data_IF_177644099612
#
_entry.id   IF_177644099612
#
_cell.length_a   1.000
_cell.length_b   1.000
_cell.length_c   1.000
_cell.angle_alpha   90.00
_cell.angle_beta   90.00
_cell.angle_gamma   90.00
#
_symmetry.space_group_name_H-M   'P 1'
#
loop_
_entity.id
_entity.type
_entity.pdbx_description
1 polymer ?
#
# COMPACT_ATOMS: atom_id res chain seq x y z
N UNK A 1 7.89 -25.59 -51.46
CA UNK A 1 8.84 -25.11 -50.73
C UNK A 1 7.70 -23.50 -50.68
N UNK A 2 7.12 -23.58 -49.22
CA UNK A 2 6.48 -21.95 -48.64
C UNK A 2 6.56 -22.69 -47.25
N UNK A 3 7.78 -21.49 -46.96
CA UNK A 3 7.58 -22.01 -45.44
C UNK A 3 6.61 -20.44 -44.72
N UNK A 4 5.79 -21.31 -43.87
CA UNK A 4 5.09 -20.42 -42.58
C UNK A 4 5.69 -20.26 -41.91
N UNK A 5 5.63 -18.84 -41.76
CA UNK A 5 6.08 -18.12 -40.52
C UNK A 5 5.68 -18.90 -39.19
N UNK A 6 6.76 -18.79 -38.25
CA UNK A 6 6.27 -19.74 -36.83
C UNK A 6 5.30 -18.36 -35.91
N UNK A 7 4.82 -18.85 -35.31
CA UNK A 7 3.46 -18.17 -34.67
C UNK A 7 3.88 -17.67 -33.28
N UNK A 8 4.01 -16.10 -32.72
CA UNK A 8 4.09 -15.68 -32.06
C UNK A 8 3.39 -16.07 -30.75
N UNK A 9 3.65 -16.85 -29.93
CA UNK A 9 3.02 -17.49 -29.14
C UNK A 9 2.59 -16.43 -28.32
N UNK A 10 1.18 -15.95 -27.78
CA UNK A 10 0.60 -15.39 -26.92
C UNK A 10 0.56 -15.35 -25.41
N UNK A 11 1.75 -15.36 -24.97
CA UNK A 11 1.78 -15.91 -23.59
C UNK A 11 3.00 -15.09 -22.91
N UNK A 12 2.41 -13.45 -22.36
CA UNK A 12 3.50 -13.40 -20.99
C UNK A 12 2.52 -11.85 -20.39
N UNK A 13 1.47 -12.28 -20.30
CA UNK A 13 0.36 -11.11 -19.07
C UNK A 13 0.04 -11.90 -17.92
N UNK A 14 0.62 -11.71 -16.72
CA UNK A 14 0.89 -11.76 -15.31
C UNK A 14 1.62 -13.05 -14.73
N UNK A 15 2.68 -12.42 -13.95
CA UNK A 15 3.42 -12.59 -12.96
C UNK A 15 4.25 -12.31 -12.36
N UNK A 16 4.32 -10.95 -12.47
CA UNK A 16 5.55 -10.15 -11.20
C UNK A 16 5.36 -10.79 -10.12
N UNK A 17 5.76 -11.98 -9.60
CA UNK A 17 5.98 -12.64 -8.77
C UNK A 17 6.83 -11.86 -7.47
N UNK A 18 6.19 -11.43 -6.91
CA UNK A 18 7.17 -11.08 -5.33
C UNK A 18 8.54 -11.75 -5.50
N UNK A 19 9.35 -10.66 -5.26
CA UNK A 19 11.12 -11.26 -4.87
C UNK A 19 10.64 -11.30 -3.41
N UNK A 20 10.94 -11.63 -2.56
CA UNK A 20 10.84 -12.04 -1.13
C UNK A 20 11.19 -13.93 -1.00
N UNK A 21 11.96 -14.32 -1.03
CA UNK A 21 12.51 -15.23 0.28
C UNK A 21 12.00 -16.11 0.43
N UNK A 22 12.62 -17.42 0.89
CA UNK A 22 12.58 -18.83 0.66
C UNK A 22 11.69 -18.67 2.34
N UNK A 23 10.99 -19.76 2.27
CA UNK A 23 10.47 -20.12 3.44
C UNK A 23 9.86 -19.18 4.63
N UNK A 24 8.56 -18.67 4.48
CA UNK A 24 7.31 -18.44 5.51
C UNK A 24 5.95 -18.46 4.77
N UNK A 25 4.99 -18.93 6.09
CA UNK A 25 4.01 -19.77 5.48
C UNK A 25 3.42 -18.19 5.13
N UNK A 26 1.97 -18.53 4.28
CA UNK A 26 1.63 -17.40 3.04
C UNK A 26 1.18 -16.69 3.82
N UNK A 27 1.94 -15.60 3.47
CA UNK A 27 1.89 -14.44 3.88
C UNK A 27 1.34 -13.44 3.06
N UNK A 28 -0.44 -12.88 3.88
CA UNK A 28 -1.33 -12.24 2.69
C UNK A 28 -0.28 -10.87 2.07
N UNK A 29 -0.57 -11.24 1.11
CA UNK A 29 0.08 -10.39 0.04
C UNK A 29 -0.29 -9.11 0.05
N UNK A 30 0.62 -8.06 0.95
CA UNK A 30 0.55 -6.19 1.18
C UNK A 30 0.32 -6.43 -0.27
N UNK A 31 -0.47 -5.22 -0.64
CA UNK A 31 -0.69 -4.36 -1.87
C UNK A 31 0.64 -3.81 -2.02
N UNK A 32 0.79 -3.52 -3.18
CA UNK A 32 2.45 -2.76 -3.95
C UNK A 32 2.87 -1.53 -3.06
N UNK A 33 1.74 -0.62 -2.75
CA UNK A 33 2.18 0.47 -2.13
C UNK A 33 2.20 -0.02 -0.67
N UNK A 34 1.79 -1.01 0.24
CA UNK A 34 1.91 -0.90 1.67
C UNK A 34 3.58 -1.94 1.72
N UNK A 35 3.82 -2.94 0.93
CA UNK A 35 4.80 -2.86 1.05
C UNK A 35 6.22 -2.86 0.66
N UNK A 36 5.87 -1.84 -0.40
CA UNK A 36 7.28 -0.93 -0.18
C UNK A 36 7.18 0.46 0.42
N UNK A 37 6.00 0.89 1.13
CA UNK A 37 5.72 1.67 2.49
C UNK A 37 6.68 1.15 3.31
N UNK A 38 6.28 -0.41 3.98
CA UNK A 38 7.22 -0.70 4.58
C UNK A 38 8.82 -0.84 4.19
N UNK A 39 9.24 -0.96 3.46
CA UNK A 39 10.80 -0.91 2.95
C UNK A 39 11.37 0.28 2.81
N UNK A 40 10.34 1.66 2.91
CA UNK A 40 10.78 2.81 3.09
C UNK A 40 10.84 3.66 4.67
N UNK A 41 10.07 2.99 5.31
CA UNK A 41 9.55 3.32 6.86
C UNK A 41 10.22 2.72 7.70
N UNK A 42 11.49 2.14 7.54
CA UNK A 42 12.47 1.64 8.76
C UNK A 42 12.60 3.00 9.42
N UNK A 43 12.31 2.30 10.93
CA UNK A 43 12.25 3.60 11.81
C UNK A 43 13.16 4.25 12.44
N UNK A 44 12.83 5.83 12.19
CA UNK A 44 12.72 6.64 13.43
C UNK A 44 12.62 6.71 14.91
N UNK A 45 13.21 7.07 15.34
CA UNK A 45 13.37 6.72 16.78
C UNK A 45 11.37 7.14 17.46
N UNK A 46 10.70 6.47 17.56
CA UNK A 46 9.46 6.20 18.64
C UNK A 46 9.89 6.63 19.73
N UNK A 47 8.85 7.24 20.85
CA UNK A 47 9.46 7.27 21.98
C UNK A 47 8.63 6.73 22.84
N UNK A 48 8.30 5.66 22.78
CA UNK A 48 7.49 4.37 23.37
C UNK A 48 8.30 3.07 22.84
N UNK A 49 9.05 3.11 22.01
CA UNK A 49 10.27 2.49 21.66
C UNK A 49 10.99 1.52 22.82
N UNK A 50 10.80 2.34 24.42
CA UNK A 50 11.22 1.90 25.62
C UNK A 50 10.62 0.98 26.10
N UNK A 51 9.06 1.13 25.97
CA UNK A 51 8.15 0.15 26.77
C UNK A 51 8.60 -1.29 26.85
N UNK A 52 9.22 -1.91 28.13
CA UNK A 52 9.43 -3.09 28.01
C UNK A 52 8.37 -4.02 28.11
N UNK A 53 8.38 -5.20 27.50
CA UNK A 53 7.14 -6.38 28.11
C UNK A 53 7.66 -6.79 29.71
N UNK A 54 6.38 -6.14 30.41
CA UNK A 54 6.61 -6.29 31.98
C UNK A 54 6.28 -4.84 32.58
N UNK A 55 6.29 -3.72 31.96
CA UNK A 55 5.91 -2.29 32.48
C UNK A 55 4.14 -2.88 32.95
N UNK A 56 3.83 -2.16 33.70
CA UNK A 56 2.24 -2.27 34.50
C UNK A 56 2.03 -0.95 33.44
N UNK A 57 1.14 -1.48 32.23
CA UNK A 57 0.77 0.07 31.26
C UNK A 57 -0.88 -0.21 32.19
N UNK A 58 -1.19 0.69 33.43
CA UNK A 58 -2.13 1.59 34.02
C UNK A 58 -2.96 2.24 33.40
N UNK A 59 -4.01 2.94 33.44
CA UNK A 59 -4.44 4.02 33.46
C UNK A 59 -4.06 4.95 33.97
N UNK A 60 -3.80 5.10 34.83
CA UNK A 60 -2.74 6.38 35.62
C UNK A 60 -1.70 7.12 35.04
N UNK A 61 -1.12 5.42 34.54
CA UNK A 61 0.69 5.71 34.15
C UNK A 61 0.36 5.87 32.55
N UNK A 62 -0.89 6.13 31.80
CA UNK A 62 -0.66 6.58 30.65
C UNK A 62 -1.40 7.98 30.59
N UNK A 63 -2.19 7.91 31.84
CA UNK A 63 -2.46 9.54 31.52
C UNK A 63 -1.73 10.42 31.86
N UNK A 64 -0.74 10.17 32.79
CA UNK A 64 0.52 11.34 32.68
C UNK A 64 1.29 11.66 31.59
N UNK A 65 1.00 10.80 30.32
CA UNK A 65 1.48 10.62 28.88
C UNK A 65 0.41 11.70 28.35
N UNK A 66 -0.44 11.75 28.44
CA UNK A 66 -1.35 12.17 27.92
C UNK A 66 -1.40 14.20 28.44
N UNK A 67 -1.81 15.10 27.28
CA UNK A 67 -2.36 16.50 27.89
C UNK A 67 -3.41 16.44 29.07
N UNK A 68 -2.92 17.44 29.58
CA UNK A 68 -4.00 17.38 31.09
C UNK A 68 -5.29 17.77 30.39
N UNK A 69 -6.30 16.81 30.95
CA UNK A 69 -7.67 17.01 30.56
C UNK A 69 -8.07 15.90 29.85
N UNK A 70 -7.36 15.07 29.15
CA UNK A 70 -7.58 14.12 28.32
C UNK A 70 -8.77 12.69 29.12
N UNK A 71 -10.13 12.36 28.47
CA UNK A 71 -10.58 11.50 28.81
C UNK A 71 -10.37 10.47 29.62
N UNK A 72 -11.10 9.43 29.90
CA UNK A 72 -10.88 7.91 29.84
C UNK A 72 -10.56 7.51 28.65
N UNK A 73 -11.74 8.24 27.63
CA UNK A 73 -11.70 7.57 26.18
C UNK A 73 -10.16 7.25 25.75
N UNK A 74 -9.41 8.56 25.92
CA UNK A 74 -8.38 8.80 25.32
C UNK A 74 -7.34 8.64 25.83
N UNK A 75 -7.36 7.94 27.37
CA UNK A 75 -6.49 7.02 28.16
C UNK A 75 -6.68 5.47 27.22
N UNK A 76 -7.97 5.07 27.35
CA UNK A 76 -8.01 3.61 26.67
C UNK A 76 -7.51 3.46 25.36
N UNK A 77 -7.37 4.37 24.33
CA UNK A 77 -6.91 4.24 23.14
C UNK A 77 -5.86 4.35 23.07
N UNK A 78 -4.74 5.27 24.01
CA UNK A 78 -3.49 5.62 24.22
C UNK A 78 -3.43 4.01 24.44
N UNK A 79 -4.12 3.38 25.73
CA UNK A 79 -3.13 2.46 26.65
C UNK A 79 -3.07 0.56 25.68
N UNK A 80 -4.54 1.06 24.48
CA UNK A 80 -4.50 -0.06 23.24
C UNK A 80 -3.61 -0.15 22.17
N UNK A 81 -3.29 1.35 22.12
CA UNK A 81 -1.95 1.78 21.10
C UNK A 81 -0.62 0.75 21.59
N UNK A 82 -0.21 1.16 22.74
CA UNK A 82 0.91 0.52 23.83
C UNK A 82 0.90 -0.62 23.31
N UNK A 83 -0.07 -1.08 24.31
CA UNK A 83 -0.40 -2.86 24.42
C UNK A 83 -0.29 -3.56 22.72
N UNK A 84 -0.53 -2.99 21.88
CA UNK A 84 -0.58 -3.62 20.36
C UNK A 84 0.99 -3.85 20.01
N UNK A 85 1.68 -2.68 20.30
CA UNK A 85 3.26 -2.08 20.34
C UNK A 85 3.85 -3.33 21.00
N UNK A 86 3.91 -3.40 21.94
CA UNK A 86 4.53 -4.72 22.82
C UNK A 86 3.91 -6.14 22.49
N UNK A 87 2.93 -6.52 21.91
CA UNK A 87 2.30 -7.32 21.20
C UNK A 87 1.24 -7.88 22.51
N UNK A 88 0.70 -7.34 23.35
CA UNK A 88 -0.31 -7.74 24.20
C UNK A 88 -1.77 -7.69 23.28
N UNK A 89 -1.97 -8.29 22.22
CA UNK A 89 -3.56 -8.09 21.29
C UNK A 89 -4.72 -8.20 22.75
N UNK A 90 -4.22 -9.24 23.40
CA UNK A 90 -5.82 -8.99 24.13
C UNK A 90 -6.36 -8.02 24.81
N UNK A 91 -5.54 -7.39 25.37
CA UNK A 91 -5.48 -5.91 26.70
C UNK A 91 -5.54 -5.15 25.13
N UNK A 92 -5.17 -4.65 24.41
CA UNK A 92 -5.60 -3.88 23.41
C UNK A 92 -6.95 -4.11 22.53
N UNK A 93 -7.42 -4.97 22.12
CA UNK A 93 -8.66 -5.07 21.57
C UNK A 93 -9.04 -5.05 23.42
N UNK A 94 -9.28 -4.88 24.27
CA UNK A 94 -9.91 -5.00 25.50
C UNK A 94 -10.61 -3.15 25.99
N UNK A 95 -9.11 -2.77 25.98
CA UNK A 95 -9.90 -1.15 25.78
C UNK A 95 -9.71 -0.70 24.57
N UNK A 96 -9.82 -1.02 23.46
CA UNK A 96 -10.73 -0.55 22.00
C UNK A 96 -12.24 -0.75 22.55
N UNK A 97 -12.32 -1.69 23.03
CA UNK A 97 -13.64 -2.37 23.23
C UNK A 97 -14.40 -1.41 24.61
N UNK A 98 -13.53 -1.02 25.74
CA UNK A 98 -13.78 -0.56 26.47
C UNK A 98 -13.95 0.93 26.46
N UNK A 99 -13.45 1.72 25.39
CA UNK A 99 -13.62 2.69 25.29
C UNK A 99 -15.13 3.08 24.27
N UNK A 100 -15.31 2.20 23.47
CA UNK A 100 -16.81 2.01 22.55
C UNK A 100 -17.73 1.96 23.59
N UNK A 101 -17.72 1.70 24.87
CA UNK A 101 -18.80 1.23 25.88
C UNK A 101 -18.71 2.64 26.41
N UNK A 102 -17.87 3.98 26.55
CA UNK A 102 -18.30 4.85 26.73
C UNK A 102 -19.53 5.89 26.03
N UNK A 103 -20.33 6.22 26.38
CA UNK A 103 -21.06 6.90 26.01
C UNK A 103 -20.79 8.86 25.83
N UNK A 104 -21.37 9.61 24.79
CA UNK A 104 -21.23 9.05 23.38
C UNK A 104 -20.90 8.25 22.41
N UNK A 105 -21.08 7.16 21.48
CA UNK A 105 -20.42 6.27 21.16
C UNK A 105 -19.54 7.43 20.16
N UNK A 106 -18.40 7.31 19.44
CA UNK A 106 -17.53 8.31 18.69
C UNK A 106 -17.58 6.76 17.57
N UNK A 107 -17.86 7.86 16.64
CA UNK A 107 -17.83 6.08 15.38
C UNK A 107 -16.61 6.24 14.79
N UNK A 108 -15.07 7.05 15.22
CA UNK A 108 -14.31 6.90 14.86
C UNK A 108 -13.83 6.01 15.49
N UNK A 109 -14.25 5.71 16.53
CA UNK A 109 -13.91 4.18 17.85
C UNK A 109 -13.89 2.85 16.99
N UNK A 110 -14.92 3.10 16.24
CA UNK A 110 -15.37 1.68 15.29
C UNK A 110 -13.99 1.75 14.16
N UNK A 111 -13.55 2.63 13.74
CA UNK A 111 -12.87 2.65 12.74
C UNK A 111 -11.39 2.63 13.45
N UNK A 112 -10.63 2.76 14.38
CA UNK A 112 -10.02 2.36 15.25
C UNK A 112 -9.67 0.81 15.65
N UNK A 113 -10.55 0.58 15.99
CA UNK A 113 -10.82 -0.72 16.19
C UNK A 113 -10.80 -2.26 14.98
N UNK A 114 -11.55 -1.53 14.26
CA UNK A 114 -11.98 -1.78 12.90
C UNK A 114 -10.61 -2.17 12.29
N UNK A 115 -9.65 -0.87 12.11
CA UNK A 115 -8.28 -0.80 11.53
C UNK A 115 -7.13 -1.58 12.62
N UNK A 116 -7.73 -1.71 13.61
CA UNK A 116 -6.84 -2.97 14.29
C UNK A 116 -6.99 -4.08 14.43
N UNK A 117 -8.27 -4.95 14.27
CA UNK A 117 -8.04 -6.30 13.55
C UNK A 117 -8.13 -6.12 12.13
N UNK A 118 -7.62 -5.30 11.05
CA UNK A 118 -7.23 -5.48 9.68
C UNK A 118 -5.67 -6.09 9.84
N UNK A 119 -4.61 -5.05 10.90
CA UNK A 119 -3.50 -5.41 10.64
C UNK A 119 -3.21 -6.79 11.92
N UNK A 120 -4.47 -7.55 12.68
CA UNK A 120 -4.40 -8.64 12.77
C UNK A 120 -5.04 -9.53 12.17
N UNK A 121 -5.57 -9.39 10.85
CA UNK A 121 -6.08 -9.92 9.67
C UNK A 121 -7.32 -10.35 10.26
N UNK A 122 -7.98 -10.21 11.14
CA UNK A 122 -9.70 -10.10 11.59
C UNK A 122 -10.21 -9.52 10.74
N UNK A 123 -10.25 -10.01 9.52
CA UNK A 123 -11.33 -9.22 8.59
C UNK A 123 -12.57 -9.39 8.07
N UNK A 124 -13.48 -10.57 8.56
CA UNK A 124 -15.07 -10.24 9.77
C UNK A 124 -15.11 -9.17 10.50
N UNK A 125 -14.34 -9.16 11.49
CA UNK A 125 -14.50 -8.09 12.48
C UNK A 125 -14.39 -6.58 12.39
N UNK A 126 -13.29 -6.11 11.12
CA UNK A 126 -12.90 -5.14 11.06
C UNK A 126 -13.88 -4.77 9.88
N UNK A 127 -14.39 -5.68 9.15
CA UNK A 127 -15.90 -4.94 8.32
C UNK A 127 -16.94 -4.82 8.97
N UNK A 128 -17.23 -5.57 10.13
CA UNK A 128 -18.00 -5.53 10.66
C UNK A 128 -18.41 -4.04 12.11
N UNK A 129 -16.73 -3.74 12.55
CA UNK A 129 -16.79 -2.54 13.15
C UNK A 129 -16.81 -1.40 11.71
N UNK A 130 -15.97 -1.16 10.69
CA UNK A 130 -16.35 -0.45 9.99
C UNK A 130 -17.83 -0.34 9.37
N UNK A 131 -19.04 -1.28 9.09
CA UNK A 131 -20.23 -0.82 8.76
C UNK A 131 -20.63 -0.58 10.44
N UNK A 132 -20.88 -0.41 11.71
CA UNK A 132 -21.21 -0.26 12.22
C UNK A 132 -21.04 1.49 12.44
N UNK A 133 -19.56 1.98 12.28
CA UNK A 133 -19.17 2.85 12.45
C UNK A 133 -19.98 3.67 11.27
N UNK A 134 -19.93 3.30 9.79
CA UNK A 134 -20.64 4.02 8.80
C UNK A 134 -22.18 4.07 8.98
N UNK A 135 -22.72 3.10 9.71
CA UNK A 135 -23.93 3.57 10.43
C UNK A 135 -24.67 4.94 11.15
N UNK A 136 -22.98 5.31 11.98
CA UNK A 136 -23.53 6.42 12.70
C UNK A 136 -23.09 7.52 12.41
N UNK A 137 -22.34 7.35 11.36
CA UNK A 137 -21.47 8.24 10.30
C UNK A 137 -21.51 8.29 9.08
N UNK A 138 -22.63 8.33 8.07
CA UNK A 138 -22.68 7.98 6.59
C UNK A 138 -22.47 8.26 5.78
N UNK A 139 -21.82 9.76 6.25
CA UNK A 139 -20.83 11.00 5.09
C UNK A 139 -19.63 10.52 5.32
N UNK A 140 -19.05 9.75 6.33
CA UNK A 140 -18.14 10.23 5.98
C UNK A 140 -16.85 8.77 5.39
N UNK A 141 -16.34 8.93 4.35
CA UNK A 141 -15.67 8.41 3.52
C UNK A 141 -14.42 8.15 4.10
N UNK A 142 -13.84 7.67 5.21
CA UNK A 142 -13.05 6.75 5.93
C UNK A 142 -13.60 5.32 6.13
N UNK A 143 -15.22 5.03 6.06
CA UNK A 143 -15.31 3.77 6.16
C UNK A 143 -15.57 3.23 5.03
N UNK A 144 -16.47 3.68 4.34
CA UNK A 144 -16.47 3.02 2.81
C UNK A 144 -14.90 2.62 2.32
N UNK A 145 -13.92 3.29 2.52
CA UNK A 145 -12.53 3.35 2.14
C UNK A 145 -11.50 2.28 3.01
N UNK A 146 -12.00 1.90 3.89
CA UNK A 146 -11.58 0.83 5.32
C UNK A 146 -12.12 -0.37 5.07
N UNK A 147 -13.53 -0.48 4.40
CA UNK A 147 -13.89 -1.57 4.00
C UNK A 147 -13.31 -2.10 2.23
N UNK A 148 -13.22 -1.40 1.80
CA UNK A 148 -12.12 -1.34 0.59
C UNK A 148 -11.06 -1.94 0.78
N UNK A 149 -10.15 -1.75 1.75
CA UNK A 149 -9.03 -2.05 1.91
C UNK A 149 -9.05 -3.49 2.81
N UNK A 150 -10.15 -3.70 3.33
CA UNK A 150 -10.17 -5.37 3.93
C UNK A 150 -10.63 -6.13 2.32
N UNK A 151 -11.27 -5.71 2.16
CA UNK A 151 -11.77 -6.74 0.78
C UNK A 151 -10.39 -6.74 -0.51
N UNK A 152 -9.13 -5.62 -0.36
CA UNK A 152 -8.54 -5.86 -1.49
C UNK A 152 -7.05 -6.37 -0.62
N UNK A 153 -7.16 -6.74 0.62
CA UNK A 153 -6.54 -7.53 1.58
C UNK A 153 -7.08 -9.02 1.47
N UNK A 154 -8.55 -9.53 1.36
CA UNK A 154 -8.71 -10.43 1.19
C UNK A 154 -8.15 -11.00 -0.53
N UNK A 155 -8.11 -10.27 -1.52
CA UNK A 155 -7.89 -10.05 -3.00
C UNK A 155 -8.99 -10.24 -3.84
N UNK A 156 -10.21 -9.11 -2.89
CA UNK A 156 -11.50 -9.39 -3.60
C UNK A 156 -11.68 -7.65 -4.25
N UNK A 157 -10.85 -7.52 -5.54
CA UNK A 157 -10.40 -6.42 -5.73
C UNK A 157 -11.69 -5.78 -6.30
N UNK A 158 -12.76 -6.49 -7.21
CA UNK A 158 -13.62 -6.33 -7.79
C UNK A 158 -14.87 -5.48 -6.69
N UNK A 159 -14.93 -5.82 -5.31
CA UNK A 159 -15.69 -5.42 -4.32
C UNK A 159 -14.93 -4.37 -3.81
N UNK A 160 -13.63 -4.25 -3.63
CA UNK A 160 -12.69 -2.81 -3.19
C UNK A 160 -12.49 -1.80 -4.17
N UNK A 161 -12.72 -2.00 -5.45
CA UNK A 161 -13.14 -1.03 -6.49
C UNK A 161 -14.77 -0.53 -6.15
N UNK A 162 -15.56 -1.26 -6.60
CA UNK A 162 -17.15 -0.90 -5.05
C UNK A 162 -17.08 0.12 -4.23
N UNK A 163 -16.13 -0.12 -2.90
CA UNK A 163 -16.14 0.27 -2.01
C UNK A 163 -15.40 1.72 -1.93
N UNK A 164 -14.05 1.74 -2.63
CA UNK A 164 -13.37 2.72 -2.95
C UNK A 164 -14.22 3.55 -3.68
N UNK A 165 -15.09 3.57 -4.67
CA UNK A 165 -15.97 4.40 -5.45
C UNK A 165 -17.02 4.86 -4.34
N UNK A 166 -17.78 4.33 -3.49
CA UNK A 166 -18.40 4.76 -2.79
C UNK A 166 -17.93 6.01 -1.89
N UNK A 167 -16.71 5.59 -1.08
CA UNK A 167 -15.72 6.50 -0.65
C UNK A 167 -15.25 7.94 -1.34
N UNK A 168 -15.05 7.56 -3.03
CA UNK A 168 -14.86 8.68 -3.80
C UNK A 168 -16.38 9.69 -4.59
N UNK A 169 -17.41 8.52 -3.82
CA UNK A 169 -18.73 9.27 -4.20
C UNK A 169 -18.98 10.27 -2.95
N UNK A 170 -18.71 10.28 -0.92
CA UNK A 170 -18.62 11.08 -0.35
C UNK A 170 -17.56 11.77 -0.22
N UNK A 171 -15.98 11.75 -0.54
CA UNK A 171 -15.23 12.87 -1.12
C UNK A 171 -14.28 12.48 -1.99
N UNK A 172 -14.50 12.92 -3.39
CA UNK A 172 -14.22 12.89 -4.70
C UNK A 172 -12.45 13.08 -4.97
N UNK A 173 -12.20 13.81 -3.89
CA UNK A 173 -10.87 14.42 -3.81
C UNK A 173 -9.83 13.65 -3.10
N UNK A 174 -10.52 12.58 -2.43
CA UNK A 174 -9.01 11.69 -1.37
C UNK A 174 -8.03 11.08 -2.57
N UNK A 175 -7.32 11.67 -2.46
CA UNK A 175 -5.64 10.91 -3.60
C UNK A 175 -5.52 9.51 -2.96
N UNK A 176 -5.39 9.35 -1.61
CA UNK A 176 -4.99 8.14 -0.71
C UNK A 176 -6.23 6.66 -1.69
N UNK A 177 -7.45 7.62 -1.01
CA UNK A 177 -8.53 6.44 -1.90
C UNK A 177 -8.51 6.35 -3.21
N UNK A 178 -7.89 7.33 -4.21
CA UNK A 178 -7.71 7.19 -6.00
C UNK A 178 -6.51 6.47 -5.88
N UNK A 179 -5.47 6.19 -4.92
CA UNK A 179 -4.31 5.80 -5.45
C UNK A 179 -4.97 3.78 -5.16
N UNK A 180 -5.44 3.57 -3.62
CA UNK A 180 -5.90 2.32 -3.81
C UNK A 180 -6.82 1.90 -4.58
N UNK A 181 -7.69 2.27 -5.46
CA UNK A 181 -8.61 2.32 -6.44
C UNK A 181 -7.92 1.88 -7.52
N UNK A 182 -7.41 2.79 -7.97
CA UNK A 182 -6.01 2.76 -8.70
C UNK A 182 -5.34 1.05 -8.99
N UNK A 183 -4.72 0.87 -7.51
CA UNK A 183 -4.26 0.15 -7.40
C UNK A 183 -5.19 -1.82 -7.41
N UNK A 184 -6.35 -1.37 -7.23
CA UNK A 184 -7.18 -2.56 -7.28
C UNK A 184 -7.65 -2.74 -8.23
N UNK A 185 -7.90 -1.57 -9.55
CA UNK A 185 -7.98 -1.73 -11.10
C UNK A 185 -6.46 -2.23 -11.78
N UNK A 186 -5.11 -2.08 -11.08
CA UNK A 186 -3.86 -2.68 -11.74
C UNK A 186 -4.18 -4.08 -11.80
N UNK A 187 -4.54 -4.55 -10.29
CA UNK A 187 -5.05 -6.31 -9.93
C UNK A 187 -5.58 -6.33 -10.79
N UNK A 188 -6.99 -5.96 -11.41
CA UNK A 188 -7.99 -6.68 -12.28
C UNK A 188 -7.63 -6.50 -13.79
N UNK A 189 -6.17 -5.93 -13.85
CA UNK A 189 -6.09 -5.62 -14.83
C UNK A 189 -6.93 -4.77 -15.89
N UNK A 190 -7.41 -3.48 -15.39
CA UNK A 190 -7.74 -2.46 -15.67
C UNK A 190 -7.15 -1.29 -15.66
N UNK A 191 -6.26 -1.03 -16.61
CA UNK A 191 -5.28 -0.42 -16.61
C UNK A 191 -5.20 0.90 -17.03
N UNK A 192 -6.70 1.54 -17.82
CA UNK A 192 -6.79 2.43 -18.03
C UNK A 192 -7.22 3.20 -17.14
N UNK A 193 -8.52 2.58 -16.12
CA UNK A 193 -9.16 3.29 -15.33
C UNK A 193 -8.06 3.49 -14.25
N UNK A 194 -6.77 2.67 -13.77
CA UNK A 194 -5.86 2.79 -12.85
C UNK A 194 -5.31 4.06 -13.36
N UNK A 195 -4.96 4.03 -14.19
CA UNK A 195 -4.06 5.20 -15.30
C UNK A 195 -4.71 6.95 -14.83
N UNK A 196 -6.59 6.50 -15.03
CA UNK A 196 -6.66 7.88 -14.70
C UNK A 196 -7.06 8.22 -13.13
N UNK A 197 -7.19 7.23 -12.38
CA UNK A 197 -7.24 7.54 -10.91
C UNK A 197 -5.71 8.18 -10.52
N UNK A 198 -4.75 7.14 -10.99
CA UNK A 198 -3.26 7.68 -10.21
C UNK A 198 -3.54 9.24 -11.00
N UNK A 199 -3.62 9.79 -11.92
CA UNK A 199 -3.47 11.02 -13.02
C UNK A 199 -4.08 12.16 -11.78
N UNK A 200 -5.50 11.57 -11.20
CA UNK A 200 -6.37 12.62 -10.84
C UNK A 200 -5.75 12.79 -8.82
N UNK A 201 -5.11 11.69 -8.39
CA UNK A 201 -4.47 11.70 -7.38
C UNK A 201 -3.01 12.55 -7.13
N UNK A 202 -2.30 12.61 -7.97
CA UNK A 202 -1.24 13.57 -8.46
C UNK A 202 -1.42 14.91 -8.61
N UNK A 203 -2.97 15.08 -8.77
CA UNK A 203 -2.79 16.28 -8.72
C UNK A 203 -4.15 17.16 -7.48
N UNK A 204 -3.90 16.00 -6.71
CA UNK A 204 -4.59 15.94 -4.96
C UNK A 204 -3.51 16.42 -4.06
N UNK A 205 -3.72 16.91 -3.01
CA UNK A 205 -3.02 17.04 -1.73
C UNK A 205 -2.25 15.43 -1.34
N UNK A 206 -1.36 15.24 -1.66
CA UNK A 206 -0.75 13.92 -1.08
C UNK A 206 0.07 14.32 0.39
N UNK A 207 -0.25 14.01 1.41
CA UNK A 207 0.45 14.27 2.86
C UNK A 207 1.70 13.46 3.31
N UNK A 208 1.38 12.31 2.95
CA UNK A 208 2.32 11.38 3.06
C UNK A 208 3.54 11.11 1.95
N UNK A 209 4.87 11.48 2.14
CA UNK A 209 5.50 11.24 0.93
C UNK A 209 5.70 10.29 0.35
N UNK A 210 5.43 8.94 0.80
CA UNK A 210 4.88 7.76 0.34
C UNK A 210 4.19 7.72 -1.15
N UNK A 211 3.19 8.37 -0.48
CA UNK A 211 1.48 8.11 -2.00
C UNK A 211 2.10 8.99 -3.41
N UNK A 212 2.79 10.12 -2.94
CA UNK A 212 2.86 10.72 -4.35
C UNK A 212 3.81 10.25 -5.07
N UNK A 213 5.16 9.39 -4.37
CA UNK A 213 6.15 8.10 -5.13
C UNK A 213 5.27 6.84 -5.88
N UNK A 214 4.10 6.37 -4.62
CA UNK A 214 3.14 5.07 -5.63
C UNK A 214 2.71 5.91 -6.47
N UNK A 215 2.02 6.89 -6.42
CA UNK A 215 1.15 7.48 -7.48
C UNK A 215 1.72 7.67 -8.87
N UNK A 216 3.23 8.12 -9.20
CA UNK A 216 4.08 7.70 -10.27
C UNK A 216 4.34 6.24 -10.64
N UNK A 217 5.29 5.34 -9.41
CA UNK A 217 5.52 4.55 -10.16
C UNK A 217 4.31 3.41 -11.07
N UNK A 218 2.71 3.47 -9.85
CA UNK A 218 1.94 2.99 -10.51
C UNK A 218 1.18 3.41 -12.08
N UNK A 219 0.95 4.64 -12.03
CA UNK A 219 1.07 5.36 -13.30
C UNK A 219 1.85 4.87 -14.37
N UNK A 220 3.14 5.17 -13.80
CA UNK A 220 4.19 4.92 -14.85
C UNK A 220 4.05 2.91 -15.26
N UNK A 221 3.86 2.49 -14.43
CA UNK A 221 3.55 0.78 -14.90
C UNK A 221 2.24 0.87 -15.62
N UNK A 222 1.23 1.38 -15.64
CA UNK A 222 0.07 1.80 -16.41
C UNK A 222 0.13 2.05 -17.89
N UNK A 223 1.69 2.90 -18.04
CA UNK A 223 1.82 3.56 -19.41
C UNK A 223 2.84 2.79 -19.69
N UNK A 224 3.36 1.97 -18.81
CA UNK A 224 4.27 0.30 -19.39
C UNK A 224 3.55 -0.11 -20.10
N UNK A 225 2.40 -0.94 -19.92
CA UNK A 225 1.66 -1.89 -20.27
C UNK A 225 0.79 -1.32 -21.28
N UNK A 226 0.34 -0.10 -21.70
CA UNK A 226 -0.78 0.39 -22.16
C UNK A 226 0.53 0.78 -23.15
N UNK A 227 1.60 0.54 -23.50
CA UNK A 227 2.66 0.81 -24.91
C UNK A 227 3.34 2.67 -24.40
N UNK A 228 2.59 3.02 -23.47
CA UNK A 228 3.06 4.40 -23.60
C UNK A 228 4.36 4.49 -22.92
N UNK A 229 5.45 4.11 -23.28
CA UNK A 229 6.56 4.19 -23.19
C UNK A 229 7.29 5.47 -22.24
N UNK A 230 7.26 6.54 -23.42
CA UNK A 230 7.59 7.89 -22.85
C UNK A 230 6.82 8.69 -21.85
N UNK A 231 5.48 8.71 -21.43
CA UNK A 231 4.98 8.86 -20.28
C UNK A 231 5.45 7.96 -18.80
N UNK A 232 5.97 6.67 -19.39
CA UNK A 232 5.88 5.40 -18.28
C UNK A 232 7.75 6.10 -18.06
N UNK A 233 8.57 6.23 -18.67
CA UNK A 233 9.89 6.50 -18.05
C UNK A 233 9.69 8.39 -17.41
N UNK A 234 9.18 8.87 -17.97
CA UNK A 234 8.86 10.65 -17.11
C UNK A 234 8.12 10.15 -15.85
N UNK A 235 7.03 9.53 -15.78
CA UNK A 235 6.36 9.16 -14.60
C UNK A 235 7.93 8.11 -13.34
N UNK A 236 8.17 7.20 -14.27
CA UNK A 236 10.02 6.71 -13.21
C UNK A 236 10.52 7.63 -12.59
N UNK A 237 10.83 8.82 -13.98
CA UNK A 237 11.88 9.36 -13.53
C UNK A 237 11.47 10.91 -12.03
N UNK A 238 10.07 11.25 -12.14
CA UNK A 238 9.57 11.51 -10.77
C UNK A 238 9.76 10.57 -10.08
N UNK A 239 9.11 9.49 -9.82
CA UNK A 239 9.23 8.50 -9.16
C UNK A 239 10.53 8.61 -7.92
N UNK A 240 12.06 8.34 -9.27
CA UNK A 240 13.15 8.50 -8.76
C UNK A 240 13.74 9.75 -8.40
N UNK A 241 13.18 10.75 -8.50
CA UNK A 241 13.44 12.17 -8.17
C UNK A 241 13.09 12.35 -6.70
N UNK A 242 12.17 11.53 -5.94
CA UNK A 242 11.55 11.42 -4.86
C UNK A 242 12.62 10.75 -4.30
N UNK A 243 12.60 9.13 -4.78
CA UNK A 243 13.25 7.84 -4.15
C UNK A 243 14.58 7.71 -4.81
N UNK A 244 15.80 7.72 -4.77
CA UNK A 244 16.17 7.90 -5.81
C UNK A 244 16.82 6.22 -5.55
N UNK A 245 17.00 5.46 -4.48
CA UNK A 245 17.42 4.24 -4.93
C UNK A 245 16.23 3.22 -4.53
N UNK A 246 14.90 3.62 -5.81
CA UNK A 246 14.38 2.52 -5.08
C UNK A 246 14.10 1.66 -6.83
N UNK A 247 15.14 0.39 -6.15
CA UNK A 247 15.49 -0.24 -7.34
C UNK A 247 13.93 -1.23 -8.18
N UNK A 248 12.95 -0.97 -7.73
CA UNK A 248 11.48 -1.31 -8.37
C UNK A 248 11.21 -0.17 -9.73
N UNK A 249 11.58 1.37 -9.71
CA UNK A 249 11.20 2.09 -10.20
C UNK A 249 12.10 2.21 -11.06
N UNK A 250 13.69 2.31 -11.05
CA UNK A 250 14.76 1.87 -11.78
C UNK A 250 14.46 0.61 -12.64
N UNK A 251 14.47 -0.45 -12.12
CA UNK A 251 14.36 -1.63 -13.35
C UNK A 251 12.42 -1.41 -14.29
N UNK A 252 11.28 -0.57 -13.79
CA UNK A 252 10.58 -0.27 -14.69
C UNK A 252 11.06 0.46 -15.55
N UNK A 253 11.75 1.79 -15.16
CA UNK A 253 12.65 2.55 -16.28
C UNK A 253 13.49 1.79 -17.08
N UNK A 254 14.45 1.08 -16.83
CA UNK A 254 14.89 0.34 -17.39
C UNK A 254 14.31 -0.62 -18.83
N UNK A 255 13.12 -0.93 -18.39
CA UNK A 255 12.25 -2.21 -18.81
C UNK A 255 11.89 -1.38 -20.14
N UNK A 256 11.52 0.42 -19.80
CA UNK A 256 10.22 0.99 -20.55
C UNK A 256 11.53 1.70 -21.30
N UNK A 257 12.70 1.86 -21.02
CA UNK A 257 13.57 2.28 -21.86
C UNK A 257 14.29 1.38 -23.09
N UNK A 258 13.97 -0.14 -22.72
CA UNK A 258 14.65 -1.23 -23.38
C UNK A 258 13.69 -0.67 -24.22
N UNK A 259 12.24 -0.88 -24.47
CA UNK A 259 11.14 -0.70 -25.03
C UNK A 259 11.08 0.70 -26.30
N UNK A 260 11.71 1.74 -25.61
CA UNK A 260 12.01 2.95 -25.95
C UNK A 260 13.09 2.58 -27.37
N UNK A 261 13.77 1.68 -27.24
CA UNK A 261 15.45 1.28 -28.19
C UNK A 261 16.35 2.42 -27.45
N UNK A 262 16.07 2.79 -25.99
CA UNK A 262 17.10 3.62 -25.64
C UNK A 262 18.26 2.18 -24.53
N UNK A 263 19.17 1.23 -25.09
CA UNK A 263 19.55 0.26 -24.49
C UNK A 263 20.47 0.85 -23.95
N UNK A 264 21.56 1.72 -24.13
CA UNK A 264 22.01 2.33 -22.83
C UNK A 264 21.71 2.96 -21.30
N UNK A 265 20.68 3.55 -21.52
CA UNK A 265 19.76 4.03 -19.86
C UNK A 265 18.91 2.75 -19.64
N UNK A 266 19.00 1.73 -20.85
CA UNK A 266 18.26 0.65 -19.94
C UNK A 266 19.35 0.06 -18.94
N UNK A 267 20.33 -0.61 -19.87
CA UNK A 267 21.33 -1.03 -18.88
C UNK A 267 21.97 -0.46 -17.77
N UNK A 268 21.99 0.69 -18.26
CA UNK A 268 22.82 1.68 -16.90
C UNK A 268 21.43 1.55 -15.50
N UNK A 269 20.47 1.57 -15.76
CA UNK A 269 19.13 0.99 -14.68
C UNK A 269 19.40 -0.38 -14.52
N UNK A 270 19.41 -0.97 -15.01
CA UNK A 270 19.02 -2.59 -14.59
C UNK A 270 20.80 -3.25 -13.98
N UNK A 271 21.76 -1.80 -14.27
CA UNK A 271 23.04 -2.40 -13.78
C UNK A 271 22.86 -2.05 -12.08
N UNK A 272 22.12 -0.73 -12.21
CA UNK A 272 22.23 -0.38 -10.73
C UNK A 272 21.34 -1.39 -9.69
N UNK A 273 20.26 -1.96 -10.17
CA UNK A 273 19.12 -2.76 -9.58
C UNK A 273 19.96 -4.08 -9.14
N UNK A 274 20.85 -4.75 -10.26
CA UNK A 274 22.10 -5.86 -10.24
C UNK A 274 22.88 -5.77 -9.11
N UNK A 275 23.33 -4.61 -8.77
CA UNK A 275 24.23 -4.28 -7.70
C UNK A 275 23.80 -4.43 -6.16
N UNK A 276 22.85 -3.80 -6.33
CA UNK A 276 21.95 -3.96 -4.95
C UNK A 276 21.11 -5.30 -4.64
N UNK A 277 21.00 -5.86 -5.61
CA UNK A 277 20.18 -7.43 -5.46
C UNK A 277 20.87 -8.02 -6.31
N UNK A 278 22.13 -8.58 -6.20
CA UNK A 278 22.62 -9.46 -7.13
C UNK A 278 21.76 -11.00 -7.48
N UNK A 279 20.81 -11.42 -6.67
CA UNK A 279 19.98 -12.16 -6.69
C UNK A 279 18.98 -12.48 -7.67
N UNK A 280 18.46 -11.25 -8.49
CA UNK A 280 17.76 -11.30 -9.36
C UNK A 280 17.64 -11.74 -10.10
N UNK A 281 17.13 -12.72 -10.84
CA UNK A 281 17.23 -13.79 -12.16
C UNK A 281 16.91 -13.03 -13.40
N UNK A 282 15.96 -12.19 -13.21
CA UNK A 282 14.89 -11.58 -14.13
C UNK A 282 15.92 -10.74 -14.56
N UNK A 283 16.07 -9.54 -13.89
CA UNK A 283 16.72 -8.35 -13.91
C UNK A 283 17.88 -8.62 -14.75
N UNK A 284 18.87 -9.70 -14.00
CA UNK A 284 20.33 -10.09 -14.49
C UNK A 284 19.81 -10.95 -16.19
N UNK A 285 18.77 -11.71 -15.98
CA UNK A 285 18.57 -11.84 -17.51
C UNK A 285 18.52 -11.04 -18.23
N UNK A 286 17.76 -10.03 -18.49
CA UNK A 286 17.43 -8.87 -19.24
C UNK A 286 18.97 -8.17 -19.75
N UNK A 287 19.46 -7.56 -18.84
CA UNK A 287 20.91 -6.81 -18.78
C UNK A 287 21.82 -8.06 -19.82
N UNK A 288 21.94 -9.04 -19.73
CA UNK A 288 22.31 -10.24 -20.10
C UNK A 288 22.08 -10.01 -21.93
N UNK A 289 20.96 -9.87 -22.34
CA UNK A 289 20.20 -9.87 -23.16
C UNK A 289 20.69 -8.61 -23.37
N UNK A 290 20.89 -7.45 -23.22
CA UNK A 290 20.67 -6.69 -23.87
C UNK A 290 22.37 -5.73 -24.03
N UNK A 291 22.93 -6.25 -23.12
CA UNK A 291 24.68 -6.20 -23.75
C UNK A 291 25.06 -7.48 -24.81
N UNK A 292 23.95 -7.99 -25.27
CA UNK A 292 24.46 -9.20 -26.33
C UNK A 292 23.75 -8.37 -27.43
N UNK A 293 23.11 -7.22 -28.19
CA UNK A 293 22.71 -6.91 -28.72
C UNK A 293 23.67 -6.15 -29.33
#
# INVERSE_FOLDING_TARGET
>A
MRARPPAVSASVVLAVSLGLVAAAPPAVAASFSEALTRQLSAPRNDPTTDLQKGAVIDEEGVQRLLPEGADRRSVLKMRATIYERVGDVERAEADLTAALAITPVEPSLYADRGYFYLRHQRYADAVADFVAGARLAPREAVFPYAVGRVQARMGDHERAVASYGEALRLDSEDGRVLIARAEAYVHLGHYAEARDDYTRALRTPLDRPGDRYFAFVGRGYTGLVLHDYDAAVKDFDQALALEPNAFNALAWRGFANEKRGRTDLAIADLERVVAADPSDAEVRSSLRRLRSK
#
